data_IF_573304957400
#
_entry.id   IF_573304957400
#
_cell.length_a   1.000
_cell.length_b   1.000
_cell.length_c   1.000
_cell.angle_alpha   90.00
_cell.angle_beta   90.00
_cell.angle_gamma   90.00
#
_symmetry.space_group_name_H-M   'P 1'
#
loop_
_entity.id
_entity.type
_entity.pdbx_description
1 polymer ?
#
# COMPACT_ATOMS: atom_id res chain seq x y z
N UNK A 1 -7.25 -14.45 -3.45
CA UNK A 1 -6.72 -15.33 -4.68
C UNK A 1 -7.06 -16.23 -4.33
N UNK A 2 -7.54 -16.99 -2.62
CA UNK A 2 -8.00 -18.19 -2.81
C UNK A 2 -9.68 -17.92 -2.93
N UNK A 3 -10.24 -16.97 -2.76
CA UNK A 3 -11.34 -17.10 -2.99
C UNK A 3 -12.40 -16.84 -3.97
N UNK A 4 -11.41 -15.95 -5.16
CA UNK A 4 -11.76 -15.67 -6.43
C UNK A 4 -10.91 -16.66 -6.57
N UNK A 5 -11.44 -17.34 -8.27
CA UNK A 5 -11.14 -18.93 -8.99
C UNK A 5 -9.75 -18.15 -9.61
N UNK A 6 -8.69 -17.40 -9.12
CA UNK A 6 -7.21 -17.41 -9.40
C UNK A 6 -6.40 -18.07 -8.91
N UNK A 7 -5.60 -19.43 -9.44
CA UNK A 7 -4.65 -19.73 -9.21
C UNK A 7 -3.37 -19.09 -9.34
N UNK A 8 -2.53 -18.90 -8.20
CA UNK A 8 -1.05 -18.29 -7.81
C UNK A 8 -0.44 -19.19 -7.32
N UNK A 9 0.72 -19.56 -7.69
CA UNK A 9 1.58 -20.34 -7.41
C UNK A 9 2.46 -19.26 -6.27
N UNK A 10 2.36 -20.06 -5.49
CA UNK A 10 3.31 -19.76 -3.96
C UNK A 10 4.61 -19.65 -3.54
N UNK A 11 5.38 -19.27 -4.79
CA UNK A 11 7.17 -19.43 -4.28
C UNK A 11 7.91 -19.15 -3.13
N UNK A 12 7.02 -18.31 -2.25
CA UNK A 12 7.53 -17.76 -0.93
C UNK A 12 6.80 -16.95 -0.22
N UNK A 13 6.56 -17.07 1.04
CA UNK A 13 6.10 -16.57 1.86
C UNK A 13 7.13 -15.78 3.01
N UNK A 14 6.69 -14.57 3.08
CA UNK A 14 7.56 -13.87 4.34
C UNK A 14 6.94 -12.94 5.49
N UNK A 15 7.25 -12.90 6.60
CA UNK A 15 6.70 -12.21 7.94
C UNK A 15 6.55 -10.86 7.87
N UNK A 16 7.14 -10.21 6.58
CA UNK A 16 6.57 -8.32 6.83
C UNK A 16 6.97 -8.02 5.12
N UNK A 17 6.76 -6.87 5.36
CA UNK A 17 6.40 -6.20 3.81
C UNK A 17 8.17 -5.65 3.01
N UNK A 18 9.03 -5.48 4.44
CA UNK A 18 10.41 -4.76 3.99
C UNK A 18 11.23 -6.40 3.33
N UNK A 19 10.83 -7.59 3.78
CA UNK A 19 11.43 -8.62 3.75
C UNK A 19 10.92 -9.19 2.11
N UNK A 20 9.85 -8.82 1.87
CA UNK A 20 9.31 -8.74 0.67
C UNK A 20 9.71 -7.80 -0.69
N UNK A 21 10.09 -6.71 0.09
CA UNK A 21 10.81 -5.29 -1.13
C UNK A 21 12.35 -6.02 -1.34
N UNK A 22 12.90 -6.58 -0.45
CA UNK A 22 14.33 -7.26 -0.44
C UNK A 22 14.01 -8.53 -1.70
N UNK A 23 13.61 -9.34 -1.29
CA UNK A 23 13.12 -10.91 -2.19
C UNK A 23 13.17 -10.08 -3.40
N UNK A 24 12.17 -9.42 -3.39
CA UNK A 24 11.47 -9.01 -5.16
C UNK A 24 12.85 -8.34 -5.80
N UNK A 25 13.55 -7.36 -5.30
CA UNK A 25 14.65 -7.06 -5.48
C UNK A 25 15.72 -7.62 -5.77
N UNK A 26 15.63 -9.18 -5.67
CA UNK A 26 16.85 -9.96 -6.37
C UNK A 26 16.25 -11.27 -6.84
N UNK A 27 14.89 -11.27 -7.28
CA UNK A 27 14.64 -12.48 -8.14
C UNK A 27 13.23 -12.06 -9.06
N UNK A 28 12.44 -12.84 -9.44
CA UNK A 28 11.74 -12.56 -10.86
C UNK A 28 10.70 -12.60 -10.28
N UNK A 29 9.70 -12.36 -9.13
CA UNK A 29 9.27 -12.81 -8.26
C UNK A 29 8.08 -11.57 -8.45
N UNK A 30 7.03 -11.83 -8.10
CA UNK A 30 5.65 -10.36 -8.37
C UNK A 30 5.11 -10.63 -7.22
N UNK A 31 4.51 -9.51 -6.25
CA UNK A 31 3.78 -9.34 -5.39
C UNK A 31 2.81 -7.98 -5.00
N UNK A 32 1.53 -8.66 -4.61
CA UNK A 32 0.83 -7.39 -4.47
C UNK A 32 0.97 -6.93 -3.03
N UNK A 33 1.24 -5.40 -2.70
CA UNK A 33 1.67 -4.76 -1.71
C UNK A 33 0.64 -3.68 -1.75
N UNK A 34 0.68 -2.74 0.01
CA UNK A 34 -0.27 -2.00 0.24
C UNK A 34 0.50 -0.58 -0.34
N UNK A 35 -0.29 0.09 -1.18
CA UNK A 35 0.00 0.99 -1.93
C UNK A 35 0.93 1.89 -1.47
N UNK A 36 1.00 2.75 0.13
CA UNK A 36 1.35 3.33 0.91
C UNK A 36 3.03 3.16 0.84
N UNK A 37 3.20 1.57 1.16
CA UNK A 37 4.44 0.79 1.01
C UNK A 37 5.02 0.69 -0.19
N UNK A 38 4.32 0.71 -1.21
CA UNK A 38 5.24 0.84 -2.45
C UNK A 38 5.62 2.45 -2.94
N UNK A 39 4.83 2.87 -3.01
CA UNK A 39 4.70 4.53 -2.73
C UNK A 39 6.01 5.26 -1.87
N UNK A 40 6.29 4.75 -0.99
CA UNK A 40 7.62 4.89 0.42
C UNK A 40 8.84 4.17 -0.21
N UNK A 41 8.67 3.14 -0.69
CA UNK A 41 10.25 2.14 -0.66
C UNK A 41 10.36 1.05 -2.16
N UNK A 42 9.29 1.28 -2.71
CA UNK A 42 9.84 0.40 -4.31
C UNK A 42 10.89 1.23 -5.02
N UNK A 43 11.02 2.11 -5.21
CA UNK A 43 11.93 3.24 -5.87
C UNK A 43 13.52 3.18 -5.23
N UNK A 44 13.39 2.83 -3.57
CA UNK A 44 14.59 2.45 -3.27
C UNK A 44 15.76 1.22 -3.82
N UNK A 45 14.43 0.09 -3.94
CA UNK A 45 14.25 -1.52 -3.83
C UNK A 45 14.65 -1.42 -5.57
N UNK A 46 14.65 -0.69 -6.61
CA UNK A 46 14.59 -0.74 -7.71
C UNK A 46 13.30 -1.29 -8.35
N UNK A 47 12.25 -1.08 -7.80
CA UNK A 47 11.36 -2.26 -7.92
C UNK A 47 10.16 -1.45 -9.04
N UNK A 48 9.06 -1.57 -10.11
CA UNK A 48 8.15 -0.68 -10.50
C UNK A 48 6.89 -1.23 -9.74
N UNK A 49 6.02 -0.38 -10.02
CA UNK A 49 4.48 -0.85 -9.34
C UNK A 49 3.22 -0.65 -10.84
N UNK A 50 2.97 -2.15 -10.95
CA UNK A 50 1.35 -2.00 -12.00
C UNK A 50 0.05 -2.09 -11.25
N UNK A 51 -1.16 -1.65 -12.00
CA UNK A 51 -2.71 -1.89 -11.67
C UNK A 51 -2.75 -2.93 -11.42
N UNK A 52 -3.46 -3.88 -10.17
CA UNK A 52 -3.75 -4.48 -9.94
C UNK A 52 -5.23 -5.39 -11.09
N UNK A 53 -4.74 -6.65 -11.53
CA UNK A 53 -5.51 -6.49 -12.93
C UNK A 53 -6.97 -7.12 -12.42
N UNK A 54 -7.26 -7.23 -11.46
CA UNK A 54 -9.01 -7.28 -10.74
C UNK A 54 -9.37 -6.33 -9.86
N UNK A 55 -10.21 -6.35 -10.20
CA UNK A 55 -11.23 -5.66 -8.95
C UNK A 55 -10.77 -5.43 -6.85
N UNK A 56 -9.79 -4.81 -6.83
CA UNK A 56 -9.43 -4.63 -5.23
C UNK A 56 -10.01 -3.63 -4.66
N UNK A 57 -10.34 -4.14 -3.52
CA UNK A 57 -10.81 -3.41 -2.36
C UNK A 57 -9.75 -2.36 -1.25
N UNK A 58 -10.30 -0.93 -1.33
CA UNK A 58 -9.23 -0.37 -0.34
C UNK A 58 -9.44 -1.11 1.33
N UNK A 59 -8.20 -1.07 1.37
CA UNK A 59 -7.40 -1.70 2.85
C UNK A 59 -7.72 -0.15 4.05
N UNK A 60 -8.83 0.02 4.15
CA UNK A 60 -8.56 0.75 5.86
C UNK A 60 -7.84 0.62 7.31
N UNK A 61 -6.95 1.62 7.40
CA UNK A 61 -5.73 1.73 8.41
C UNK A 61 -7.13 2.42 9.59
N UNK A 62 -7.37 1.90 10.43
CA UNK A 62 -8.59 2.27 11.47
C UNK A 62 -7.51 2.77 12.80
N UNK A 63 -8.01 3.81 13.58
CA UNK A 63 -7.59 4.21 14.77
C UNK A 63 -8.45 3.39 16.15
N UNK A 64 -8.18 2.34 17.03
CA UNK A 64 -8.76 2.16 17.68
C UNK A 64 -8.55 2.35 19.49
N UNK A 65 -9.63 2.41 20.09
CA UNK A 65 -9.52 2.99 21.42
C UNK A 65 -10.75 2.07 22.30
N UNK A 66 -10.71 1.67 23.69
CA UNK A 66 -11.92 1.54 24.54
C UNK A 66 -12.62 3.05 24.77
N UNK A 67 -13.85 2.65 25.20
CA UNK A 67 -14.56 3.83 25.42
C UNK A 67 -14.32 4.95 26.53
N UNK A 68 -13.55 4.23 27.47
CA UNK A 68 -12.82 5.06 28.63
C UNK A 68 -11.08 5.41 27.85
N UNK A 69 -10.93 5.15 27.37
CA UNK A 69 -9.76 5.90 26.18
C UNK A 69 -10.13 7.15 25.38
N UNK A 70 -11.00 6.75 24.91
CA UNK A 70 -11.84 7.77 24.25
C UNK A 70 -12.47 9.06 24.87
N UNK A 71 -12.78 9.17 26.13
CA UNK A 71 -13.05 9.92 26.85
C UNK A 71 -12.18 10.61 27.60
N UNK A 72 -10.86 10.07 27.77
CA UNK A 72 -9.19 11.11 27.71
C UNK A 72 -9.38 12.47 26.93
N UNK A 73 -8.77 13.33 27.50
CA UNK A 73 -8.66 14.82 26.45
C UNK A 73 -7.47 14.30 25.96
N UNK A 74 -6.10 13.81 26.01
CA UNK A 74 -5.15 13.82 25.65
C UNK A 74 -4.99 12.52 24.49
N UNK A 75 -6.10 11.55 24.44
CA UNK A 75 -6.66 10.47 23.69
C UNK A 75 -6.92 11.30 22.65
N UNK A 76 -8.12 11.83 23.05
CA UNK A 76 -8.82 12.90 21.96
C UNK A 76 -8.33 14.17 21.00
N UNK A 77 -6.60 14.65 21.79
CA UNK A 77 -5.85 15.28 21.17
C UNK A 77 -5.46 14.52 20.06
N UNK A 78 -4.78 13.88 20.66
CA UNK A 78 -3.97 12.67 19.72
C UNK A 78 -4.41 12.09 18.16
N UNK A 79 -6.15 11.93 18.57
CA UNK A 79 -6.76 10.98 17.51
C UNK A 79 -6.95 12.33 16.07
N UNK A 80 -6.89 13.68 16.95
CA UNK A 80 -7.09 14.89 16.25
C UNK A 80 -5.87 15.05 15.57
N UNK A 81 -4.60 15.05 16.11
CA UNK A 81 -2.90 14.64 15.34
C UNK A 81 -3.01 13.69 14.33
N UNK A 82 -3.48 12.71 14.49
CA UNK A 82 -3.53 11.55 13.84
C UNK A 82 -4.40 11.90 12.24
N UNK A 83 -5.58 12.30 12.61
CA UNK A 83 -6.32 12.85 11.58
C UNK A 83 -5.93 14.19 10.78
N UNK A 84 -5.47 15.18 11.27
CA UNK A 84 -4.63 16.04 10.20
C UNK A 84 -3.46 15.40 9.69
N UNK A 85 -2.60 14.68 10.28
CA UNK A 85 -1.54 14.11 9.58
C UNK A 85 -1.95 13.31 8.44
N UNK A 86 -2.95 12.29 8.39
CA UNK A 86 -3.61 11.82 7.48
C UNK A 86 -4.70 12.39 6.60
N UNK A 87 -5.40 13.52 6.97
CA UNK A 87 -5.45 14.45 5.93
C UNK A 87 -4.76 15.15 4.85
N UNK A 88 -3.27 15.16 5.36
CA UNK A 88 -2.33 15.84 4.84
C UNK A 88 -1.29 15.22 3.59
N UNK A 89 -1.15 13.46 4.14
CA UNK A 89 -0.70 12.79 3.59
C UNK A 89 -1.48 12.17 2.17
N UNK A 90 -2.86 12.54 1.75
CA UNK A 90 -3.67 11.84 1.39
C UNK A 90 -3.93 12.85 -0.25
N UNK A 91 -3.24 14.26 0.76
CA UNK A 91 -2.99 15.08 -0.48
C UNK A 91 -1.98 15.07 -1.23
N UNK A 92 -0.62 14.58 -0.47
CA UNK A 92 0.39 14.66 -1.63
C UNK A 92 -0.14 13.06 -2.58
N UNK A 93 -0.25 11.87 -1.69
CA UNK A 93 -0.16 10.84 -2.38
C UNK A 93 -1.23 10.89 -3.95
N UNK A 94 -2.55 12.08 -3.93
CA UNK A 94 -3.36 12.36 -4.82
C UNK A 94 -2.17 13.07 -6.07
N UNK A 95 -1.21 13.75 -5.27
CA UNK A 95 -0.25 14.14 -6.41
C UNK A 95 0.42 13.59 -7.25
N UNK A 96 0.92 12.22 -6.62
CA UNK A 96 2.09 12.05 -6.79
C UNK A 96 1.46 10.32 -8.40
N UNK A 97 0.71 10.39 -8.97
CA UNK A 97 0.44 9.68 -9.78
C UNK A 97 0.86 9.94 -11.81
N UNK A 98 1.53 8.77 -11.46
CA UNK A 98 2.48 9.07 -12.59
C UNK A 98 1.53 9.21 -13.75
N UNK A 99 2.11 9.93 -15.26
CA UNK A 99 1.30 10.09 -16.29
C UNK A 99 1.46 8.83 -17.10
N UNK A 100 0.33 7.89 -17.35
CA UNK A 100 0.71 6.84 -18.08
C UNK A 100 0.92 7.27 -19.55
N UNK A 101 2.44 7.19 -19.86
CA UNK A 101 2.50 7.11 -20.96
C UNK A 101 2.08 5.86 -22.08
N UNK A 102 0.76 5.93 -23.02
CA UNK A 102 -0.01 4.59 -23.61
C UNK A 102 1.62 4.52 -24.68
N UNK A 103 1.58 3.50 -24.90
CA UNK A 103 2.20 2.73 -25.92
C UNK A 103 1.95 2.92 -27.45
N UNK A 104 2.44 3.60 -27.91
CA UNK A 104 2.17 4.02 -29.38
C UNK A 104 2.46 2.57 -29.97
N UNK A 105 1.41 1.95 -30.67
CA UNK A 105 1.02 0.62 -31.75
C UNK A 105 1.33 1.58 -32.68
N UNK A 106 2.20 1.28 -33.80
CA UNK A 106 2.52 1.36 -35.01
C UNK A 106 3.48 -0.30 -35.80
N UNK A 107 3.13 -1.14 -36.24
CA UNK A 107 2.76 -1.20 -37.79
C UNK A 107 3.66 -1.13 -38.24
#
# INVERSE_FOLDING_TARGET
MAEKDLSSRIALTVPNFMMALSQLSETDLISTLPKQIVARYAERFGLESRPVPFSWVDDPVRVVASKAAAADAGIAWMFDVIKRCMSQNRKVIKRRKPKQTEPRSAS
#
